data_IF_568185852427
#
_entry.id   IF_568185852427
#
_cell.length_a   1.000
_cell.length_b   1.000
_cell.length_c   1.000
_cell.angle_alpha   90.00
_cell.angle_beta   90.00
_cell.angle_gamma   90.00
#
_symmetry.space_group_name_H-M   'P 1'
#
loop_
_entity.id
_entity.type
_entity.pdbx_description
1 polymer ?
#
# COMPACT_ATOMS: atom_id res chain seq x y z
N UNK A 1 15.10 -7.55 -7.29
CA UNK A 1 13.53 -7.83 -7.70
C UNK A 1 12.75 -7.34 -6.72
N UNK A 2 11.88 -6.23 -7.60
CA UNK A 2 10.61 -5.68 -6.86
C UNK A 2 9.67 -6.92 -6.52
N UNK A 3 10.03 -7.28 -5.21
CA UNK A 3 8.73 -8.60 -4.59
C UNK A 3 7.25 -7.84 -3.86
N UNK A 4 6.62 -8.23 -4.67
CA UNK A 4 5.01 -7.75 -4.18
C UNK A 4 5.24 -8.50 -3.04
N UNK A 5 5.11 -8.63 -1.83
CA UNK A 5 4.92 -9.43 -0.57
C UNK A 5 3.55 -9.01 -0.17
N UNK A 6 2.91 -10.25 -0.17
CA UNK A 6 1.12 -10.43 0.43
C UNK A 6 1.19 -9.78 1.87
N UNK A 7 -0.08 -9.24 1.54
CA UNK A 7 0.04 -8.56 3.37
C UNK A 7 -0.64 -9.26 4.31
N UNK A 8 0.19 -9.87 5.55
CA UNK A 8 -0.43 -10.77 6.12
C UNK A 8 -1.45 -9.55 7.00
N UNK A 9 -2.14 -10.41 7.43
CA UNK A 9 -3.22 -9.40 8.74
C UNK A 9 -2.40 -9.01 9.56
N UNK A 10 -2.40 -7.86 10.13
CA UNK A 10 -1.42 -6.93 10.85
C UNK A 10 -1.57 -7.44 12.55
N UNK A 11 -0.35 -8.12 12.95
CA UNK A 11 -0.01 -8.14 13.91
C UNK A 11 0.22 -7.06 14.79
N UNK A 12 0.15 -7.14 15.56
CA UNK A 12 -0.42 -5.57 16.67
C UNK A 12 0.80 -5.31 17.22
N UNK A 13 1.72 -4.52 16.94
CA UNK A 13 2.76 -3.96 17.62
C UNK A 13 3.85 -2.85 16.84
N UNK A 14 4.04 -1.66 16.58
CA UNK A 14 4.50 -1.05 15.85
C UNK A 14 4.47 -1.21 14.43
N UNK A 15 4.01 -0.75 13.75
CA UNK A 15 4.32 -0.97 12.42
C UNK A 15 5.00 0.52 11.60
N UNK A 16 6.16 0.19 11.25
CA UNK A 16 6.71 0.93 9.85
C UNK A 16 5.68 1.10 9.07
N UNK A 17 5.58 2.54 8.54
CA UNK A 17 4.80 2.52 7.18
C UNK A 17 5.39 1.19 6.16
N UNK A 18 4.74 0.61 5.64
CA UNK A 18 4.71 -0.63 5.18
C UNK A 18 4.33 -0.16 3.57
N UNK A 19 5.36 0.13 2.59
CA UNK A 19 5.15 0.95 1.61
C UNK A 19 4.88 -0.40 0.54
N UNK A 20 3.92 -0.58 -0.49
CA UNK A 20 3.65 -1.47 -1.15
C UNK A 20 3.58 -1.32 -2.80
N UNK A 21 4.13 -1.89 -3.55
CA UNK A 21 3.75 -1.53 -4.76
C UNK A 21 3.04 -2.51 -5.69
N UNK A 22 2.05 -2.00 -6.75
CA UNK A 22 1.26 -2.85 -7.24
C UNK A 22 0.56 -2.54 -8.64
N UNK A 23 0.12 -3.17 -9.21
CA UNK A 23 -0.58 -2.95 -11.00
C UNK A 23 -2.10 -2.51 -10.57
N UNK A 24 -2.84 -1.54 -10.39
CA UNK A 24 -3.95 -1.21 -10.44
C UNK A 24 -4.79 -1.40 -12.28
N UNK A 25 -5.84 -1.91 -12.29
CA UNK A 25 -6.64 -1.90 -13.38
C UNK A 25 -7.59 -0.76 -13.50
N UNK A 26 -7.05 0.10 -14.49
CA UNK A 26 -8.14 1.29 -14.85
C UNK A 26 -8.97 1.15 -15.43
N UNK A 27 -10.35 2.39 -15.41
CA UNK A 27 -11.43 2.05 -16.58
C UNK A 27 -11.53 1.47 -17.53
N UNK A 28 -10.30 2.01 -18.08
CA UNK A 28 -10.29 2.16 -19.65
C UNK A 28 -9.37 0.59 -19.87
N UNK A 29 -9.23 -0.25 -19.04
CA UNK A 29 -8.45 -1.52 -19.26
C UNK A 29 -6.81 -1.24 -19.12
N UNK A 30 -6.47 0.00 -18.98
CA UNK A 30 -4.79 -0.12 -18.90
C UNK A 30 -4.31 -0.41 -17.36
N UNK A 31 -3.44 -0.84 -17.04
CA UNK A 31 -2.83 -1.15 -15.96
C UNK A 31 -1.70 -0.15 -15.77
N UNK A 32 -1.74 0.64 -14.22
CA UNK A 32 -0.72 1.39 -13.72
C UNK A 32 -0.04 1.03 -12.71
N UNK A 33 0.60 1.43 -12.52
CA UNK A 33 1.98 1.25 -11.35
C UNK A 33 1.17 1.81 -9.69
N UNK A 34 1.31 1.82 -9.00
CA UNK A 34 1.00 2.19 -7.83
C UNK A 34 1.52 1.91 -6.62
N UNK A 35 2.27 2.64 -6.15
CA UNK A 35 2.70 2.60 -4.82
C UNK A 35 1.57 3.23 -3.84
N UNK A 36 1.65 2.50 -2.85
CA UNK A 36 0.80 2.84 -1.33
C UNK A 36 1.37 2.91 -0.19
N UNK A 37 1.22 3.49 1.10
CA UNK A 37 1.98 3.61 1.71
C UNK A 37 0.65 3.53 3.05
N UNK A 38 0.24 2.62 3.92
CA UNK A 38 -0.82 2.22 4.88
C UNK A 38 -0.65 2.60 6.00
N UNK A 39 -1.31 3.35 7.26
CA UNK A 39 -1.76 2.79 8.40
C UNK A 39 -2.47 3.14 9.28
N UNK A 40 -2.24 1.92 9.69
CA UNK A 40 -3.72 1.90 10.85
C UNK A 40 -4.21 2.30 12.11
N UNK A 41 -4.75 3.21 11.96
CA UNK A 41 -5.11 4.17 13.25
C UNK A 41 -6.22 2.84 14.40
N UNK A 42 -6.04 3.30 15.89
CA UNK A 42 -6.73 2.30 16.62
C UNK A 42 -7.35 3.75 17.92
N UNK A 43 -8.41 3.31 17.85
CA UNK A 43 -8.95 4.09 19.20
C UNK A 43 -8.62 3.82 20.32
N UNK A 44 -8.07 4.37 21.22
CA UNK A 44 -6.67 4.62 22.44
C UNK A 44 -7.78 3.45 23.42
N UNK A 45 -8.87 3.26 23.25
CA UNK A 45 -9.91 2.56 24.10
C UNK A 45 -10.06 0.70 23.60
N UNK A 46 -9.53 0.64 22.37
CA UNK A 46 -9.45 -0.98 21.50
C UNK A 46 -8.31 -1.28 20.78
N UNK A 47 -7.44 -2.55 20.82
CA UNK A 47 -6.83 -3.17 20.46
C UNK A 47 -7.17 -3.50 18.94
N UNK A 48 -7.86 -3.08 18.30
CA UNK A 48 -8.52 -3.22 16.78
C UNK A 48 -7.87 -1.96 16.34
N UNK A 49 -8.00 -2.61 15.21
CA UNK A 49 -7.73 -1.36 13.77
C UNK A 49 -9.16 -0.51 13.66
N UNK A 50 -9.57 0.35 14.17
CA UNK A 50 -10.52 1.03 13.81
C UNK A 50 -11.32 1.69 12.53
N UNK A 51 -9.93 1.88 12.22
CA UNK A 51 -9.69 2.71 10.31
C UNK A 51 -8.64 2.50 9.91
N UNK A 52 -8.00 2.48 8.24
CA UNK A 52 -6.67 2.41 7.88
C UNK A 52 -7.16 3.60 7.04
N UNK A 53 -6.41 4.06 7.02
CA UNK A 53 -5.60 5.58 5.78
C UNK A 53 -4.65 4.90 5.06
N UNK A 54 -4.46 4.98 3.82
CA UNK A 54 -3.87 4.51 2.86
C UNK A 54 -3.53 6.07 1.90
N UNK A 55 -2.33 6.07 1.46
CA UNK A 55 -1.68 6.84 0.68
C UNK A 55 -1.13 6.60 -0.47
N UNK A 56 -1.75 7.24 -1.97
CA UNK A 56 -0.99 5.98 -2.65
C UNK A 56 -0.82 7.00 -3.83
N UNK A 57 0.39 6.60 -4.50
CA UNK A 57 1.07 7.72 -5.96
C UNK A 57 1.28 6.50 -6.94
N UNK A 58 0.83 7.17 -8.14
CA UNK A 58 1.14 6.29 -9.36
C UNK A 58 2.81 7.06 -9.49
N UNK A 59 3.16 5.70 -9.95
CA UNK A 59 4.49 5.69 -10.02
C UNK A 59 5.30 5.03 -11.37
N UNK A 60 4.19 5.34 -12.03
CA UNK A 60 4.09 4.24 -13.52
C UNK A 60 5.61 5.14 -14.29
N UNK A 61 5.63 6.27 -14.30
CA UNK A 61 6.76 7.24 -15.32
C UNK A 61 7.83 6.86 -14.28
N UNK A 62 8.36 6.75 -12.92
CA UNK A 62 9.97 6.42 -12.68
C UNK A 62 10.37 4.68 -13.13
N UNK A 63 8.79 3.96 -13.46
CA UNK A 63 9.46 2.44 -13.43
C UNK A 63 9.36 2.14 -15.03
N UNK A 64 8.87 3.21 -16.17
CA UNK A 64 9.17 3.38 -17.26
C UNK A 64 10.76 3.49 -17.59
N UNK A 65 11.09 4.39 -16.68
CA UNK A 65 12.06 5.18 -16.58
C UNK A 65 13.67 3.96 -16.15
N UNK A 66 13.15 3.23 -15.83
CA UNK A 66 13.87 1.98 -15.41
C UNK A 66 14.07 0.87 -16.01
N UNK A 67 13.58 1.20 -17.36
CA UNK A 67 13.69 0.30 -18.89
C UNK A 67 14.74 0.79 -19.82
#
# INVERSE_FOLDING_TARGET
GVGCREMKPAETRNLKPETCCYRIRCRNGEYIWFESTCHGLKNQHSENIDEIIAVSRNISERKQAET
#
